data_IF_681075789905
#
_entry.id   IF_681075789905
#
_cell.length_a   1.000
_cell.length_b   1.000
_cell.length_c   1.000
_cell.angle_alpha   90.00
_cell.angle_beta   90.00
_cell.angle_gamma   90.00
#
_symmetry.space_group_name_H-M   'P 1'
#
loop_
_entity.id
_entity.type
_entity.pdbx_description
1 polymer ?
#
# COMPACT_ATOMS: atom_id res chain seq x y z
N UNK A 1 -46.41 -10.02 41.06
CA UNK A 1 -45.28 -10.54 40.56
C UNK A 1 -45.08 -11.18 39.04
N UNK A 2 -43.68 -10.05 38.91
CA UNK A 2 -43.55 -10.16 37.38
C UNK A 2 -42.50 -11.67 37.16
N UNK A 3 -43.56 -12.27 36.19
CA UNK A 3 -43.20 -13.52 35.58
C UNK A 3 -41.62 -13.58 35.01
N UNK A 4 -40.40 -14.08 35.78
CA UNK A 4 -39.11 -14.68 35.19
C UNK A 4 -39.29 -15.80 33.83
N UNK A 5 -38.92 -15.17 32.55
CA UNK A 5 -38.82 -15.44 31.10
C UNK A 5 -38.14 -16.93 31.38
N UNK A 6 -39.19 -17.73 31.23
CA UNK A 6 -37.96 -19.54 31.58
C UNK A 6 -36.97 -19.64 31.24
N UNK A 7 -36.04 -20.30 31.57
CA UNK A 7 -34.55 -20.93 30.90
C UNK A 7 -34.66 -21.16 29.74
N UNK A 8 -35.87 -21.97 29.10
CA UNK A 8 -36.18 -22.54 27.97
C UNK A 8 -36.11 -21.89 26.46
N UNK A 9 -36.57 -20.48 26.89
CA UNK A 9 -36.86 -19.75 25.64
C UNK A 9 -35.51 -18.98 25.04
N UNK A 10 -34.37 -18.35 26.22
CA UNK A 10 -33.35 -17.91 25.31
C UNK A 10 -32.38 -19.08 24.94
N UNK A 11 -32.42 -20.37 24.61
CA UNK A 11 -31.29 -20.85 24.01
C UNK A 11 -31.41 -21.36 22.61
N UNK A 12 -32.55 -20.93 21.95
CA UNK A 12 -32.43 -20.87 20.68
C UNK A 12 -32.17 -19.68 19.74
N UNK A 13 -32.06 -18.34 20.37
CA UNK A 13 -30.99 -17.22 19.77
C UNK A 13 -30.20 -17.19 20.02
N UNK A 14 -29.44 -17.63 20.87
CA UNK A 14 -28.19 -17.38 20.99
C UNK A 14 -27.60 -18.48 20.25
N UNK A 15 -27.65 -19.90 19.96
CA UNK A 15 -27.49 -20.87 19.27
C UNK A 15 -27.65 -19.90 17.27
N UNK A 16 -29.00 -19.80 17.50
CA UNK A 16 -29.12 -18.61 15.63
C UNK A 16 -27.84 -18.10 15.51
N UNK A 17 -27.34 -17.13 16.64
CA UNK A 17 -26.40 -15.89 16.23
C UNK A 17 -24.83 -16.67 16.24
N UNK A 18 -25.10 -17.16 16.92
CA UNK A 18 -23.18 -18.35 17.10
C UNK A 18 -23.37 -19.14 15.83
N UNK A 19 -24.37 -19.35 15.01
CA UNK A 19 -24.15 -20.20 13.78
C UNK A 19 -23.98 -18.78 12.33
N UNK A 20 -24.95 -17.67 12.95
CA UNK A 20 -24.50 -16.58 12.08
C UNK A 20 -23.45 -15.72 11.85
N UNK A 21 -22.56 -16.12 13.25
CA UNK A 21 -21.29 -15.83 13.47
C UNK A 21 -20.48 -16.48 12.88
N UNK A 22 -20.31 -17.76 12.81
CA UNK A 22 -19.63 -18.90 11.84
C UNK A 22 -20.06 -18.91 10.50
N UNK A 23 -20.85 -18.32 10.08
CA UNK A 23 -21.37 -18.60 8.67
C UNK A 23 -20.56 -17.47 7.73
N UNK A 24 -20.74 -15.68 8.87
CA UNK A 24 -19.71 -14.84 8.54
C UNK A 24 -18.33 -14.93 8.36
N UNK A 25 -17.92 -15.48 9.24
CA UNK A 25 -15.98 -15.73 9.64
C UNK A 25 -16.16 -16.76 8.23
N UNK A 26 -16.68 -17.70 8.12
CA UNK A 26 -16.55 -18.69 7.08
C UNK A 26 -16.52 -18.05 5.86
N UNK A 27 -17.06 -17.28 5.06
CA UNK A 27 -17.52 -16.64 4.13
C UNK A 27 -16.57 -14.96 4.23
N UNK A 28 -16.22 -14.63 5.11
CA UNK A 28 -15.08 -13.69 4.84
C UNK A 28 -13.28 -14.44 5.03
N UNK A 29 -13.40 -15.32 5.53
CA UNK A 29 -11.97 -16.39 5.68
C UNK A 29 -11.82 -16.99 3.59
N UNK A 30 -12.82 -17.76 3.49
CA UNK A 30 -12.83 -17.59 1.57
C UNK A 30 -12.72 -16.63 1.23
N UNK A 31 -13.49 -15.58 1.11
CA UNK A 31 -13.22 -14.29 0.19
C UNK A 31 -11.17 -13.58 1.05
N UNK A 32 -11.04 -13.48 2.00
CA UNK A 32 -9.61 -13.73 2.05
C UNK A 32 -8.38 -14.40 1.42
N UNK A 33 -8.71 -15.52 1.31
CA UNK A 33 -7.86 -16.85 1.17
C UNK A 33 -8.09 -16.65 -0.64
N UNK A 34 -9.18 -16.08 -1.19
CA UNK A 34 -8.89 -16.14 -2.31
C UNK A 34 -8.43 -14.88 -2.62
N UNK A 35 -8.32 -13.72 -2.48
CA UNK A 35 -8.08 -12.09 -2.69
C UNK A 35 -6.43 -12.85 -2.24
N UNK A 36 -5.94 -13.39 -1.53
CA UNK A 36 -4.45 -13.34 -1.51
C UNK A 36 -3.72 -14.32 -1.96
N UNK A 37 -4.47 -15.31 -2.48
CA UNK A 37 -3.97 -16.15 -3.40
C UNK A 37 -4.06 -15.62 -4.64
N UNK A 38 -4.72 -14.96 -5.24
CA UNK A 38 -4.99 -14.42 -6.57
C UNK A 38 -3.75 -13.15 -6.53
N UNK A 39 -3.60 -12.64 -5.46
CA UNK A 39 -2.46 -11.57 -5.66
C UNK A 39 -1.41 -11.91 -5.31
N UNK A 40 -1.37 -12.92 -4.70
CA UNK A 40 0.63 -13.78 -5.06
C UNK A 40 0.87 -14.16 -5.78
N UNK A 41 -0.36 -14.65 -6.96
CA UNK A 41 0.21 -15.26 -8.30
C UNK A 41 0.28 -14.43 -9.18
N UNK A 42 -0.78 -13.40 -9.53
CA UNK A 42 -0.43 -12.24 -10.49
C UNK A 42 1.11 -11.69 -9.91
N UNK A 43 1.03 -10.87 -8.77
CA UNK A 43 2.11 -10.48 -8.56
C UNK A 43 3.75 -10.89 -8.78
N UNK A 44 3.54 -12.47 -8.82
CA UNK A 44 4.57 -13.16 -9.07
C UNK A 44 4.64 -13.47 -10.44
N UNK A 45 3.64 -13.22 -11.64
CA UNK A 45 3.61 -13.80 -12.34
C UNK A 45 4.04 -12.36 -13.54
N UNK A 46 3.41 -11.25 -13.07
CA UNK A 46 4.27 -9.95 -13.00
C UNK A 46 5.78 -9.43 -13.27
N UNK A 47 6.16 -9.82 -11.74
CA UNK A 47 7.80 -10.35 -11.86
C UNK A 47 8.52 -11.39 -12.31
N UNK A 48 8.09 -12.52 -12.72
CA UNK A 48 8.63 -13.41 -14.31
C UNK A 48 8.46 -13.09 -15.10
N UNK A 49 7.45 -12.17 -15.82
CA UNK A 49 7.76 -11.80 -17.04
C UNK A 49 8.37 -10.53 -17.47
N UNK A 50 9.28 -9.91 -16.25
CA UNK A 50 9.80 -8.69 -16.30
C UNK A 50 11.33 -9.46 -16.38
N UNK A 51 11.48 -10.32 -15.71
CA UNK A 51 12.49 -11.37 -15.36
C UNK A 51 13.04 -12.68 -17.07
N UNK A 52 11.75 -12.95 -17.11
CA UNK A 52 11.89 -13.05 -19.44
C UNK A 52 12.07 -12.09 -20.18
N UNK A 53 11.84 -10.95 -19.56
CA UNK A 53 11.71 -9.74 -21.16
C UNK A 53 13.51 -9.27 -20.91
N UNK A 54 14.02 -8.76 -22.15
CA UNK A 54 15.18 -8.39 -21.88
C UNK A 54 15.58 -7.06 -21.30
N UNK A 55 14.42 -6.66 -20.44
CA UNK A 55 14.52 -5.69 -19.14
C UNK A 55 15.84 -6.62 -17.86
N UNK A 56 15.22 -7.47 -18.37
CA UNK A 56 16.23 -8.14 -16.67
C UNK A 56 17.44 -8.05 -17.17
N UNK A 57 18.51 -8.10 -17.51
CA UNK A 57 19.70 -7.99 -18.69
C UNK A 57 20.26 -6.65 -17.94
N UNK A 58 19.50 -5.79 -18.95
CA UNK A 58 19.64 -4.51 -18.44
C UNK A 58 19.70 -3.68 -16.51
N UNK A 59 18.43 -4.00 -16.03
CA UNK A 59 18.13 -4.13 -14.61
C UNK A 59 19.72 -4.68 -14.16
N UNK A 60 19.64 -6.30 -14.29
CA UNK A 60 20.85 -6.85 -13.73
C UNK A 60 22.42 -6.08 -13.58
N UNK A 61 22.53 -5.35 -14.84
CA UNK A 61 23.94 -4.83 -15.19
C UNK A 61 23.96 -3.95 -14.36
N UNK A 62 22.97 -3.28 -13.85
CA UNK A 62 23.59 -2.22 -13.08
C UNK A 62 23.57 -2.62 -11.19
N UNK A 63 24.48 -1.77 -11.02
CA UNK A 63 24.59 -1.51 -8.94
C UNK A 63 23.09 -1.43 -8.52
N UNK A 64 22.73 -2.46 -7.93
CA UNK A 64 21.40 -2.03 -7.34
C UNK A 64 20.82 -2.98 -7.66
N UNK A 65 20.50 -3.58 -9.24
CA UNK A 65 19.59 -4.18 -10.04
C UNK A 65 18.28 -3.88 -9.79
N UNK A 66 17.49 -4.99 -9.31
CA UNK A 66 16.11 -4.91 -9.42
C UNK A 66 15.42 -3.86 -7.98
N UNK A 67 16.54 -3.64 -6.82
CA UNK A 67 16.22 -2.60 -6.11
C UNK A 67 16.36 -1.11 -6.27
N UNK A 68 17.12 -0.92 -7.44
CA UNK A 68 17.18 0.34 -7.77
C UNK A 68 15.77 0.51 -8.30
N UNK A 69 14.66 -0.08 -8.65
CA UNK A 69 13.09 0.48 -9.01
C UNK A 69 12.53 0.32 -7.69
N UNK A 70 11.82 1.27 -7.75
CA UNK A 70 11.26 1.32 -6.06
C UNK A 70 9.76 0.98 -6.43
N UNK A 71 9.36 0.85 -8.10
CA UNK A 71 7.55 -0.05 -8.14
C UNK A 71 8.70 -1.46 -7.95
N UNK A 72 9.87 -2.42 -8.19
CA UNK A 72 9.77 -3.83 -7.69
C UNK A 72 10.09 -3.86 -6.56
N UNK A 73 10.57 -3.34 -5.26
CA UNK A 73 10.80 -3.00 -4.40
C UNK A 73 9.36 -3.17 -3.31
N UNK A 74 8.59 -2.02 -4.09
CA UNK A 74 7.20 -2.56 -3.66
C UNK A 74 6.36 -3.19 -3.83
N UNK A 75 6.34 -3.84 -5.48
CA UNK A 75 5.88 -5.35 -5.43
C UNK A 75 6.59 -6.48 -4.76
N UNK A 76 7.58 -6.46 -4.37
CA UNK A 76 8.44 -7.11 -3.67
C UNK A 76 7.81 -7.53 -2.26
N UNK A 77 7.41 -6.13 -1.96
CA UNK A 77 7.01 -5.62 -0.20
C UNK A 77 5.04 -6.15 -0.42
N UNK A 78 4.89 -5.72 -1.10
CA UNK A 78 3.37 -6.13 -1.57
C UNK A 78 3.00 -7.66 -1.52
N UNK A 79 3.65 -8.48 -2.42
CA UNK A 79 3.52 -9.94 -2.53
C UNK A 79 4.22 -10.28 -1.52
N UNK A 80 5.21 -9.78 -0.71
CA UNK A 80 5.75 -10.60 0.64
C UNK A 80 4.46 -10.53 1.74
N UNK A 81 3.90 -9.50 1.76
CA UNK A 81 2.82 -9.50 3.02
C UNK A 81 1.50 -10.27 2.18
N UNK A 82 1.34 -10.43 1.43
CA UNK A 82 0.09 -11.17 0.50
C UNK A 82 0.25 -12.28 0.89
N UNK A 83 1.85 -12.92 0.26
CA UNK A 83 2.25 -14.23 1.19
C UNK A 83 1.65 -14.64 2.86
N UNK A 84 2.33 -14.00 3.44
CA UNK A 84 2.72 -13.89 4.79
C UNK A 84 0.94 -13.82 5.08
N UNK A 85 -0.29 -12.87 4.78
CA UNK A 85 -1.46 -12.51 4.67
C UNK A 85 -2.13 -14.29 4.36
N UNK A 86 -2.23 -14.67 3.25
CA UNK A 86 -1.91 -16.44 2.77
C UNK A 86 -1.69 -17.18 3.92
N UNK A 87 -0.72 -17.14 4.75
CA UNK A 87 -0.34 -17.75 5.73
C UNK A 87 -1.22 -17.60 6.99
N UNK A 88 -1.42 -16.70 7.21
CA UNK A 88 -2.55 -16.09 8.13
C UNK A 88 -3.76 -16.94 7.96
N UNK A 89 -4.40 -17.41 6.87
CA UNK A 89 -5.84 -17.49 6.39
C UNK A 89 -5.90 -19.23 6.81
N UNK A 90 -4.41 -19.56 6.20
CA UNK A 90 -4.45 -20.90 6.40
C UNK A 90 -4.32 -21.43 8.30
N UNK A 91 -3.29 -20.74 8.53
CA UNK A 91 -2.56 -20.90 10.05
C UNK A 91 -3.52 -19.69 10.89
N UNK A 92 -4.40 -19.82 11.14
CA UNK A 92 -5.38 -18.48 12.01
C UNK A 92 -5.03 -18.42 13.39
N UNK A 93 -4.60 -19.82 14.02
CA UNK A 93 -4.18 -19.89 15.60
C UNK A 93 -2.67 -19.32 15.90
N UNK A 94 -1.98 -18.62 14.59
CA UNK A 94 -0.33 -18.61 14.59
C UNK A 94 -0.81 -17.40 14.83
N UNK A 95 -0.49 -16.50 16.42
CA UNK A 95 -0.53 -15.21 16.57
C UNK A 95 0.81 -14.11 16.03
N UNK A 96 1.83 -14.56 16.05
CA UNK A 96 3.13 -13.94 15.76
C UNK A 96 2.97 -14.17 14.00
N UNK A 97 2.22 -15.13 13.04
CA UNK A 97 2.39 -14.60 11.93
C UNK A 97 1.04 -13.06 11.65
N UNK A 98 0.51 -13.56 12.87
CA UNK A 98 -1.14 -12.08 12.38
C UNK A 98 -0.07 -11.05 12.81
N UNK A 99 0.46 -11.05 13.72
CA UNK A 99 1.49 -9.62 13.80
C UNK A 99 2.19 -9.18 12.94
N UNK A 100 2.96 -10.30 12.23
CA UNK A 100 4.27 -9.98 11.15
C UNK A 100 3.27 -9.11 9.97
N UNK A 101 2.19 -9.87 9.54
CA UNK A 101 1.06 -9.63 8.86
C UNK A 101 0.77 -8.12 8.91
N UNK A 102 0.34 -7.42 10.14
CA UNK A 102 -0.16 -6.38 10.16
C UNK A 102 1.27 -5.30 10.32
N UNK A 103 2.42 -5.88 10.84
CA UNK A 103 4.02 -5.01 10.46
C UNK A 103 3.84 -5.07 9.13
N UNK A 104 3.64 -5.92 8.24
CA UNK A 104 4.00 -5.80 7.15
C UNK A 104 3.44 -5.06 5.98
N UNK A 105 2.00 -4.93 6.82
CA UNK A 105 0.64 -4.37 5.99
C UNK A 105 0.96 -2.64 6.51
N UNK A 106 1.84 -2.13 7.39
CA UNK A 106 1.71 -1.27 7.86
C UNK A 106 2.91 -0.26 7.30
N UNK A 107 3.48 -1.49 6.29
CA UNK A 107 4.50 -0.26 5.59
C UNK A 107 4.48 -0.68 4.27
N UNK A 108 4.00 -1.92 3.38
CA UNK A 108 3.65 -1.81 2.73
C UNK A 108 2.37 -1.31 1.66
N UNK A 109 1.46 -1.05 2.47
CA UNK A 109 0.28 -0.03 1.91
C UNK A 109 0.86 1.38 1.60
N UNK A 110 1.37 1.86 2.85
CA UNK A 110 1.39 3.60 2.33
C UNK A 110 3.06 3.45 1.66
N UNK A 111 3.74 2.64 1.44
CA UNK A 111 4.59 2.50 0.08
C UNK A 111 3.94 3.00 -1.17
N UNK A 112 3.34 1.47 -1.59
CA UNK A 112 2.30 1.27 -2.47
C UNK A 112 1.84 2.70 -2.77
N UNK A 113 1.09 3.19 -1.88
CA UNK A 113 0.13 4.59 -2.37
C UNK A 113 1.14 5.32 -2.90
N UNK A 114 2.56 5.58 -2.12
CA UNK A 114 3.02 6.95 -2.31
C UNK A 114 3.51 6.66 -3.85
N UNK A 115 4.19 5.42 -4.37
CA UNK A 115 4.33 4.31 -5.91
C UNK A 115 2.91 5.32 -6.28
N UNK A 116 2.26 4.42 -6.20
CA UNK A 116 0.76 4.62 -7.70
C UNK A 116 0.31 5.73 -7.89
N UNK A 117 0.43 7.08 -6.34
CA UNK A 117 0.31 8.39 -6.57
C UNK A 117 1.24 9.00 -7.70
N UNK A 118 2.18 8.62 -7.28
CA UNK A 118 4.03 9.82 -8.02
C UNK A 118 4.04 9.08 -9.63
N UNK A 119 3.38 7.71 -9.57
CA UNK A 119 3.35 6.98 -10.87
C UNK A 119 2.48 7.59 -11.64
N UNK A 120 1.21 7.44 -11.30
CA UNK A 120 0.22 7.77 -11.95
C UNK A 120 -0.23 9.47 -12.13
N UNK A 121 0.03 10.04 -11.73
CA UNK A 121 0.58 11.98 -11.51
C UNK A 121 1.38 12.34 -12.55
N UNK A 122 2.68 11.65 -12.90
CA UNK A 122 3.56 11.56 -13.88
C UNK A 122 3.38 11.25 -15.13
N UNK A 123 2.46 9.90 -14.52
CA UNK A 123 1.57 9.56 -16.88
C UNK A 123 0.89 10.61 -17.11
N UNK A 124 -0.03 10.93 -16.26
CA UNK A 124 -1.37 12.40 -16.50
C UNK A 124 -0.73 13.41 -16.60
N UNK A 125 0.22 13.64 -16.10
CA UNK A 125 0.87 15.57 -15.97
C UNK A 125 1.79 15.46 -16.83
N UNK A 126 3.04 14.56 -16.29
CA UNK A 126 4.29 14.95 -17.27
C UNK A 126 4.94 13.73 -17.92
N UNK A 127 3.92 13.21 -19.05
CA UNK A 127 4.40 12.02 -19.89
C UNK A 127 5.68 11.85 -20.19
N UNK A 128 5.92 13.22 -20.50
CA UNK A 128 7.34 13.01 -21.63
C UNK A 128 8.51 12.81 -20.23
N UNK A 129 8.40 12.78 -18.99
CA UNK A 129 9.33 12.18 -18.17
C UNK A 129 9.71 11.05 -18.23
N UNK A 130 8.31 9.82 -18.19
CA UNK A 130 8.46 8.35 -18.55
C UNK A 130 8.86 8.14 -19.36
N UNK A 131 8.20 8.68 -21.08
CA UNK A 131 8.43 8.29 -22.18
C UNK A 131 9.24 9.16 -22.68
N UNK A 132 10.40 9.28 -22.14
CA UNK A 132 11.64 10.11 -23.08
C UNK A 132 10.83 9.46 -24.67
N UNK A 133 10.78 10.94 -25.33
CA UNK A 133 10.58 11.13 -26.75
C UNK A 133 11.35 9.98 -27.69
N UNK A 134 10.53 9.05 -27.91
CA UNK A 134 10.97 8.37 -29.27
C UNK A 134 9.98 9.10 -30.59
N UNK A 135 10.52 10.23 -30.65
CA UNK A 135 10.25 11.27 -31.71
C UNK A 135 11.59 11.07 -32.87
N UNK A 136 11.29 9.66 -33.34
CA UNK A 136 11.61 8.70 -34.47
C UNK A 136 11.80 7.39 -34.77
N UNK A 137 10.56 6.71 -35.74
CA UNK A 137 10.95 5.47 -36.04
C UNK A 137 12.30 5.51 -37.35
N UNK A 138 13.13 4.15 -37.51
CA UNK A 138 12.97 3.28 -36.71
C UNK A 138 14.28 3.52 -36.21
N UNK A 139 15.23 3.20 -34.72
CA UNK A 139 16.34 3.18 -34.28
C UNK A 139 16.36 1.39 -34.61
N UNK A 140 18.51 1.56 -34.72
CA UNK A 140 19.09 0.42 -35.39
C UNK A 140 18.51 -0.78 -34.29
N UNK A 141 18.61 -1.90 -34.23
CA UNK A 141 17.97 -2.96 -33.07
C UNK A 141 19.39 -3.38 -32.12
N UNK A 142 20.53 -2.37 -32.05
CA UNK A 142 21.33 -2.70 -30.88
C UNK A 142 21.39 -1.47 -30.37
N UNK A 143 20.69 -0.45 -29.91
CA UNK A 143 20.66 0.84 -28.87
C UNK A 143 19.43 0.74 -27.88
N UNK A 144 19.93 0.93 -26.47
CA UNK A 144 18.97 0.64 -25.43
C UNK A 144 18.03 1.38 -25.11
N UNK A 145 16.81 1.64 -26.36
CA UNK A 145 15.91 2.65 -25.83
C UNK A 145 15.14 1.99 -25.12
N UNK A 146 14.61 3.08 -24.52
CA UNK A 146 13.72 3.27 -22.65
C UNK A 146 12.49 1.62 -23.23
N UNK A 147 12.78 0.90 -22.17
CA UNK A 147 11.08 -0.14 -22.25
C UNK A 147 9.79 -0.02 -22.26
N UNK A 148 9.75 0.54 -23.10
CA UNK A 148 7.97 0.17 -23.34
C UNK A 148 7.14 -0.10 -22.66
N UNK A 149 6.92 -0.38 -21.31
CA UNK A 149 6.03 -1.41 -20.46
C UNK A 149 4.49 -1.62 -21.05
N UNK A 150 4.24 -3.04 -21.78
CA UNK A 150 2.90 -2.61 -22.21
C UNK A 150 2.15 -2.21 -21.04
N UNK A 151 0.94 -1.89 -21.57
CA UNK A 151 -0.41 -0.73 -20.67
C UNK A 151 -0.83 -2.03 -19.77
N UNK A 152 -0.56 -3.53 -19.83
CA UNK A 152 -1.39 -4.83 -18.85
C UNK A 152 -0.59 -5.09 -17.84
N UNK A 153 0.67 -5.15 -18.09
CA UNK A 153 1.77 -5.17 -17.20
C UNK A 153 2.03 -3.67 -16.45
N UNK A 154 1.67 -2.57 -16.70
CA UNK A 154 1.73 -1.43 -16.11
C UNK A 154 0.81 -1.11 -15.10
N UNK A 155 -0.32 -1.45 -15.54
CA UNK A 155 -1.61 -2.12 -14.64
C UNK A 155 -1.26 -2.63 -13.41
N UNK A 156 -0.47 -4.05 -13.96
CA UNK A 156 -0.28 -5.11 -13.11
C UNK A 156 0.32 -4.63 -11.81
N UNK A 157 1.91 -3.60 -12.18
CA UNK A 157 3.07 -3.52 -11.60
C UNK A 157 2.09 -2.09 -10.58
N UNK A 158 1.52 -1.54 -10.87
CA UNK A 158 1.60 -0.18 -10.09
C UNK A 158 -0.23 -0.15 -9.72
N UNK A 159 -1.18 -0.91 -9.89
CA UNK A 159 -2.30 -1.11 -9.25
C UNK A 159 -2.87 -2.50 -8.88
N UNK A 160 -2.44 -3.24 -9.89
CA UNK A 160 -2.60 -4.94 -8.72
C UNK A 160 -1.91 -4.96 -7.07
N UNK A 161 -1.00 -4.23 -6.97
CA UNK A 161 -0.41 -4.14 -5.75
C UNK A 161 -0.96 -3.09 -4.40
N UNK A 162 -1.48 -2.37 -5.00
CA UNK A 162 -2.01 -1.01 -4.09
C UNK A 162 -3.70 -1.38 -3.96
N UNK A 163 -4.35 -2.41 -5.04
CA UNK A 163 -5.61 -2.35 -4.52
C UNK A 163 -6.00 -3.78 -3.84
N UNK A 164 -5.17 -4.78 -4.08
CA UNK A 164 -5.23 -6.14 -2.90
C UNK A 164 -4.78 -5.60 -1.85
N UNK A 165 -3.61 -4.72 -1.44
CA UNK A 165 -2.98 -4.71 0.15
C UNK A 165 -4.43 -3.39 0.72
N UNK A 166 -4.89 -2.78 -0.01
CA UNK A 166 -5.90 -1.73 0.05
C UNK A 166 -7.30 -2.95 0.81
N UNK A 167 -8.01 -3.52 -0.35
CA UNK A 167 -8.99 -4.59 -0.01
C UNK A 167 -8.35 -5.28 1.19
N UNK A 168 -6.91 -5.81 1.04
CA UNK A 168 -6.77 -6.42 2.55
C UNK A 168 -6.89 -5.69 3.77
N UNK A 169 -6.60 -4.86 3.84
CA UNK A 169 -6.95 -4.07 5.13
C UNK A 169 -8.48 -3.27 5.10
N UNK A 170 -8.94 -2.72 4.38
CA UNK A 170 -10.21 -2.72 4.30
C UNK A 170 -11.13 -3.86 4.89
N UNK A 171 -11.15 -4.90 4.55
CA UNK A 171 -12.20 -6.08 4.68
C UNK A 171 -11.61 -6.79 5.20
N UNK A 172 -10.15 -7.27 5.48
CA UNK A 172 -9.67 -8.66 6.57
C UNK A 172 -8.91 -8.53 7.68
N UNK A 173 -8.60 -6.77 7.79
CA UNK A 173 -7.80 -6.25 8.48
C UNK A 173 -8.73 -5.69 10.05
N UNK A 174 -7.95 -6.09 11.03
CA UNK A 174 -8.73 -5.84 12.31
C UNK A 174 -7.54 -3.97 12.59
N UNK A 175 -9.08 -2.64 12.70
CA UNK A 175 -8.18 -1.87 13.09
C UNK A 175 -7.29 -1.40 13.87
N UNK A 176 -6.60 -0.52 13.26
CA UNK A 176 -5.21 0.20 13.54
C UNK A 176 -5.68 0.91 14.76
N UNK A 177 -4.86 0.70 15.83
CA UNK A 177 -4.94 1.80 16.91
C UNK A 177 -4.58 3.14 16.33
N UNK A 178 -5.09 4.71 16.71
CA UNK A 178 -5.04 6.02 16.71
C UNK A 178 -3.51 6.02 15.74
N UNK A 179 -2.67 5.75 17.08
CA UNK A 179 -1.03 6.14 17.36
C UNK A 179 -0.27 5.30 15.90
N UNK A 180 -0.91 4.58 15.88
CA UNK A 180 -0.10 3.09 14.49
C UNK A 180 -0.15 4.15 13.00
N UNK A 181 -1.69 4.37 13.43
CA UNK A 181 -2.20 5.48 12.06
C UNK A 181 -1.34 6.50 11.81
N UNK A 182 -1.38 7.27 12.84
CA UNK A 182 -1.15 9.04 12.91
C UNK A 182 0.59 9.01 13.23
N UNK A 183 1.01 7.77 13.62
CA UNK A 183 2.65 8.52 13.98
C UNK A 183 3.39 7.57 13.27
N UNK A 184 2.96 5.77 13.48
CA UNK A 184 3.65 4.62 13.21
C UNK A 184 3.75 4.50 11.81
N UNK A 185 2.63 5.09 10.70
CA UNK A 185 2.55 4.51 9.47
C UNK A 185 3.42 6.18 8.75
N UNK A 186 3.27 7.33 9.24
CA UNK A 186 4.01 8.00 8.79
C UNK A 186 5.62 8.20 9.25
N UNK A 187 6.09 7.94 10.22
CA UNK A 187 7.11 7.36 10.71
C UNK A 187 8.09 6.47 9.83
N UNK A 188 7.79 5.24 9.61
CA UNK A 188 7.77 4.34 8.57
C UNK A 188 8.03 4.29 7.23
N UNK A 189 7.05 5.27 6.31
CA UNK A 189 7.37 6.00 4.95
C UNK A 189 8.15 6.72 5.37
N UNK A 190 8.56 7.70 5.72
CA UNK A 190 9.55 8.55 6.39
C UNK A 190 11.13 8.24 6.44
N UNK A 191 11.14 6.84 7.23
CA UNK A 191 12.49 6.08 7.76
C UNK A 191 12.69 4.95 6.53
N UNK A 192 11.79 4.27 6.33
CA UNK A 192 12.17 3.56 4.60
C UNK A 192 12.66 4.26 3.17
N UNK A 193 11.81 5.56 3.06
CA UNK A 193 12.11 6.57 2.33
C UNK A 193 13.44 7.06 2.26
N UNK A 194 13.93 7.60 3.92
CA UNK A 194 14.88 7.99 3.43
C UNK A 194 16.29 7.10 3.50
N UNK A 195 15.87 5.83 3.56
CA UNK A 195 16.77 4.98 3.73
C UNK A 195 16.94 4.63 2.10
N UNK A 196 15.97 4.19 1.67
CA UNK A 196 15.53 4.05 -0.05
C UNK A 196 16.64 5.22 -0.71
N UNK A 197 16.24 6.49 -0.74
CA UNK A 197 17.22 7.68 -1.07
C UNK A 197 18.27 7.51 -0.87
N UNK A 198 19.12 7.14 0.18
CA UNK A 198 20.17 6.76 0.58
C UNK A 198 20.74 5.15 -0.36
N UNK A 199 20.10 4.51 -0.54
CA UNK A 199 20.41 3.25 -1.32
C UNK A 199 20.46 3.80 -2.90
N UNK A 200 19.31 5.07 -3.35
CA UNK A 200 19.83 4.82 -4.62
C UNK A 200 20.95 6.19 -4.85
N UNK A 201 20.90 6.73 -4.01
CA UNK A 201 22.26 7.77 -4.65
C UNK A 201 24.06 6.83 -4.60
N UNK A 202 23.84 6.18 -3.59
CA UNK A 202 24.84 5.30 -3.23
C UNK A 202 25.00 4.18 -4.59
N UNK A 203 23.73 3.91 -5.25
CA UNK A 203 23.97 3.11 -6.73
C UNK A 203 24.46 3.73 -7.44
N UNK A 204 23.89 5.38 -7.64
CA UNK A 204 24.55 6.33 -8.45
C UNK A 204 25.60 6.90 -8.79
N UNK A 205 26.31 6.65 -7.58
CA UNK A 205 27.79 6.93 -7.80
C UNK A 205 28.91 5.94 -8.32
N UNK A 206 27.95 4.69 -8.43
CA UNK A 206 28.23 3.63 -9.32
C UNK A 206 28.13 3.74 -10.71
N UNK A 207 26.87 3.82 -10.52
CA UNK A 207 26.20 3.76 -12.01
C UNK A 207 26.39 5.39 -13.08
N UNK A 208 27.30 6.28 -12.24
CA UNK A 208 26.78 7.83 -12.95
C UNK A 208 25.70 8.51 -13.52
N UNK A 209 24.70 7.48 -13.22
CA UNK A 209 23.05 7.91 -13.73
C UNK A 209 21.85 7.65 -12.71
N UNK A 210 21.12 7.91 -12.62
CA UNK A 210 19.69 8.01 -12.00
C UNK A 210 19.09 7.23 -12.88
N UNK A 211 18.28 6.21 -12.38
CA UNK A 211 17.13 5.41 -13.31
C UNK A 211 16.49 6.32 -14.07
N UNK A 212 15.66 7.55 -13.50
CA UNK A 212 15.15 8.12 -14.21
C UNK A 212 16.30 10.00 -14.17
N UNK A 213 15.86 9.85 -15.30
CA UNK A 213 16.85 11.81 -16.03
C UNK A 213 16.59 12.42 -15.39
N UNK A 214 15.30 12.36 -14.56
CA UNK A 214 14.91 14.29 -13.76
C UNK A 214 15.57 13.59 -12.41
N UNK A 215 16.17 13.01 -12.23
CA UNK A 215 16.87 12.86 -10.69
C UNK A 215 18.42 13.02 -11.36
N UNK A 216 19.13 12.91 -12.52
CA UNK A 216 20.11 12.99 -12.98
C UNK A 216 20.14 14.34 -13.02
N UNK A 217 19.36 15.07 -13.82
CA UNK A 217 19.54 16.64 -14.38
C UNK A 217 19.13 17.49 -13.23
N UNK A 218 18.81 17.39 -11.70
CA UNK A 218 18.79 17.96 -10.30
C UNK A 218 19.86 17.95 -9.57
N UNK A 219 20.57 18.89 -9.29
CA UNK A 219 20.86 18.85 -7.62
C UNK A 219 20.35 18.27 -6.88
N UNK A 220 21.72 17.83 -5.44
CA UNK A 220 20.63 16.90 -4.35
C UNK A 220 19.75 18.04 -4.26
N UNK A 221 20.11 19.28 -3.62
CA UNK A 221 18.93 19.90 -2.92
C UNK A 221 17.81 19.92 -3.29
N UNK A 222 17.63 20.19 -4.92
CA UNK A 222 16.06 19.81 -5.36
C UNK A 222 15.72 18.44 -5.19
N UNK A 223 16.71 17.24 -5.22
CA UNK A 223 16.10 16.07 -5.14
C UNK A 223 15.47 15.58 -3.67
N UNK A 224 16.23 16.27 -2.75
CA UNK A 224 15.92 16.32 -1.34
C UNK A 224 14.32 16.62 -0.95
N UNK A 225 14.28 18.11 -1.47
CA UNK A 225 13.06 19.03 -1.73
C UNK A 225 11.56 17.97 -2.61
N UNK A 226 11.77 17.81 -3.81
CA UNK A 226 11.17 16.34 -4.05
C UNK A 226 10.53 15.59 -3.05
N UNK A 227 11.37 14.68 -2.52
CA UNK A 227 11.39 13.75 -1.43
C UNK A 227 10.49 14.10 0.14
N UNK A 228 11.13 15.75 0.27
CA UNK A 228 10.34 16.24 1.55
C UNK A 228 8.94 16.92 1.00
N UNK A 229 8.90 17.24 0.33
CA UNK A 229 7.62 18.03 -0.24
C UNK A 229 6.37 17.38 -0.06
N UNK A 230 6.42 16.14 -0.67
CA UNK A 230 5.02 15.54 -0.85
C UNK A 230 4.16 14.45 1.16
N UNK A 231 5.27 14.44 1.68
CA UNK A 231 5.09 14.66 3.36
C UNK A 231 4.59 15.87 3.70
N UNK A 232 4.52 17.20 3.32
CA UNK A 232 4.31 18.16 3.91
C UNK A 232 3.31 18.19 3.52
N UNK A 233 2.76 18.31 2.55
CA UNK A 233 1.32 18.76 1.57
C UNK A 233 0.06 17.85 1.92
N UNK A 234 0.55 16.42 2.29
CA UNK A 234 -0.33 15.22 3.13
C UNK A 234 -0.62 15.10 4.18
N UNK A 235 -0.08 15.74 4.87
CA UNK A 235 -0.38 16.37 6.18
C UNK A 235 0.40 15.44 7.16
N UNK A 236 1.38 14.86 6.40
CA UNK A 236 2.15 13.44 7.16
C UNK A 236 3.06 14.05 8.40
N UNK A 237 3.66 15.22 8.35
CA UNK A 237 4.11 15.89 9.40
C UNK A 237 3.14 16.61 10.99
N UNK A 238 3.82 16.43 11.61
CA UNK A 238 2.93 16.82 12.43
C UNK A 238 3.17 18.21 12.42
N UNK A 239 2.00 18.80 12.16
CA UNK A 239 2.12 20.28 12.14
C UNK A 239 1.63 20.77 13.59
N UNK A 240 3.07 21.61 14.04
CA UNK A 240 3.34 22.41 14.62
C UNK A 240 2.30 23.35 14.99
N UNK A 241 1.60 23.42 15.87
CA UNK A 241 0.60 23.98 16.13
C UNK A 241 -1.27 24.03 15.49
N UNK A 242 -1.94 22.99 15.96
CA UNK A 242 -3.40 23.15 15.08
C UNK A 242 -3.91 24.03 16.91
N UNK A 243 -4.43 25.19 16.57
CA UNK A 243 -5.10 25.41 17.83
C UNK A 243 -6.02 25.09 18.36
N UNK A 244 -6.19 25.17 19.46
CA UNK A 244 -7.29 24.69 20.17
C UNK A 244 -8.59 24.50 20.06
N UNK A 245 -8.54 26.11 19.55
CA UNK A 245 -10.29 26.63 18.61
C UNK A 245 -11.23 25.49 18.35
N UNK A 246 -9.85 24.79 16.94
CA UNK A 246 -10.67 24.16 15.88
C UNK A 246 -10.93 22.98 16.40
N UNK A 247 -10.24 22.05 17.50
CA UNK A 247 -10.60 20.83 18.03
C UNK A 247 -11.82 21.23 18.70
N UNK A 248 -12.05 21.96 19.40
CA UNK A 248 -13.86 22.27 19.95
C UNK A 248 -14.67 22.40 19.06
N UNK A 249 -14.31 22.80 18.02
CA UNK A 249 -15.51 22.92 16.97
C UNK A 249 -15.51 21.44 16.31
N UNK A 250 -15.18 20.82 16.50
CA UNK A 250 -15.09 19.35 15.54
C UNK A 250 -15.31 18.52 16.56
N UNK A 251 -15.61 18.36 17.84
CA UNK A 251 -15.49 17.55 18.81
C UNK A 251 -17.18 17.97 19.02
N UNK A 252 -17.91 19.31 19.08
CA UNK A 252 -19.05 19.76 19.17
C UNK A 252 -20.11 19.10 17.86
N UNK A 253 -19.54 18.94 16.90
CA UNK A 253 -20.07 18.63 15.97
C UNK A 253 -20.61 16.82 15.85
N UNK A 254 -19.23 16.39 16.61
CA UNK A 254 -19.16 15.10 16.35
C UNK A 254 -20.38 14.44 17.41
N UNK A 255 -20.56 15.51 18.56
CA UNK A 255 -21.26 15.23 20.16
C UNK A 255 -23.07 15.14 19.51
N UNK A 256 -22.95 16.29 18.70
CA UNK A 256 -24.27 17.04 18.13
C UNK A 256 -25.02 15.68 17.30
N UNK A 257 -24.23 14.95 16.31
CA UNK A 257 -24.70 13.71 15.84
C UNK A 257 -25.00 13.06 16.81
N UNK A 258 -24.02 12.20 17.36
CA UNK A 258 -24.95 10.84 18.98
C UNK A 258 -25.58 11.55 18.95
N UNK A 259 -26.32 12.49 19.87
CA UNK A 259 -27.46 12.98 20.75
C UNK A 259 -28.71 13.38 19.45
N UNK A 260 -28.45 12.87 18.35
CA UNK A 260 -29.51 12.92 17.12
C UNK A 260 -30.23 11.65 16.78
N UNK A 261 -29.25 10.72 17.22
CA UNK A 261 -29.42 9.03 16.55
C UNK A 261 -30.25 8.73 18.20
N UNK A 262 -29.49 8.91 19.16
CA UNK A 262 -30.17 8.39 20.61
C UNK A 262 -31.72 8.61 20.53
N UNK A 263 -32.19 9.95 19.60
CA UNK A 263 -33.53 10.25 19.86
C UNK A 263 -34.46 9.21 19.16
N UNK A 264 -33.97 8.96 17.87
CA UNK A 264 -34.89 8.10 17.04
C UNK A 264 -34.98 6.63 16.93
N UNK A 265 -34.23 6.03 18.32
CA UNK A 265 -34.46 4.73 18.82
C UNK A 265 -35.55 4.64 19.67
N UNK A 266 -36.13 5.74 20.41
CA UNK A 266 -37.19 5.50 21.18
C UNK A 266 -38.54 6.34 21.17
N UNK A 267 -38.94 6.26 19.92
CA UNK A 267 -40.24 6.04 19.71
C UNK A 267 -40.80 4.93 18.83
#
# INVERSE_FOLDING_TARGET
MPYAPSAFEQKPAAHRVRLQALRILAITRFGALFLHGVAVGVMAYDFLVIKMSPADQLIRARKGGYSLYMTLVGLGLAWFTMVISLGCDLLPSFTALCAAKRFCLMISLPFEIAISIVYWSLVLFVPSVILSRTTKPPLPPNAPGLLYIPFKLDLCLHITPIVTLLADFLLFEKKYTKKQVQIGAPLVVLTCGACYACWVEYCATYNEKFPYPILTENPPDIRIGICAFVPHRLGLLPSRKRSPLLEEACMKCVQHRDNRMVRHDRL
#
